data_IF_332362957779
#
_entry.id   IF_332362957779
#
_cell.length_a   1.000
_cell.length_b   1.000
_cell.length_c   1.000
_cell.angle_alpha   90.00
_cell.angle_beta   90.00
_cell.angle_gamma   90.00
#
_symmetry.space_group_name_H-M   'P 1'
#
loop_
_entity.id
_entity.type
_entity.pdbx_description
1 polymer ?
#
# COMPACT_ATOMS: atom_id res chain seq x y z
N UNK A 1 25.99 -15.75 23.75
CA UNK A 1 24.94 -17.10 23.86
C UNK A 1 24.05 -17.46 23.71
N UNK A 2 23.07 -17.86 23.22
CA UNK A 2 22.49 -18.11 22.68
C UNK A 2 21.47 -19.68 23.13
N UNK A 3 20.11 -18.60 23.02
CA UNK A 3 18.87 -19.53 23.52
C UNK A 3 17.75 -18.92 22.42
N UNK A 4 17.99 -20.25 21.51
CA UNK A 4 16.31 -20.19 20.43
C UNK A 4 15.06 -21.41 21.48
N UNK A 5 14.05 -20.87 21.67
CA UNK A 5 12.83 -21.95 21.13
C UNK A 5 11.72 -21.72 20.61
N UNK A 6 11.32 -22.28 19.42
CA UNK A 6 10.07 -22.30 19.12
C UNK A 6 8.73 -22.59 19.99
N UNK A 7 7.51 -22.53 20.43
CA UNK A 7 6.25 -22.71 20.41
C UNK A 7 4.60 -22.46 20.42
N UNK A 8 4.00 -22.49 19.51
CA UNK A 8 2.48 -22.11 20.23
C UNK A 8 1.57 -22.66 18.85
N UNK A 9 1.25 -24.27 19.09
CA UNK A 9 -0.11 -24.70 17.98
C UNK A 9 -1.07 -24.92 19.22
N UNK A 10 -2.14 -24.28 19.13
CA UNK A 10 -3.14 -24.96 19.26
C UNK A 10 -4.08 -24.81 20.55
N UNK A 11 -5.37 -24.79 20.66
CA UNK A 11 -6.35 -25.30 21.21
C UNK A 11 -6.42 -24.38 22.76
N UNK A 12 -7.64 -23.84 23.36
CA UNK A 12 -9.13 -23.68 22.85
C UNK A 12 -10.01 -23.54 23.84
N UNK A 13 -11.12 -22.84 23.37
CA UNK A 13 -12.24 -22.38 23.98
C UNK A 13 -12.12 -22.43 25.53
N UNK A 14 -12.46 -20.98 26.37
CA UNK A 14 -12.83 -20.96 27.29
C UNK A 14 -13.35 -19.16 28.02
N UNK A 15 -14.31 -18.66 27.84
CA UNK A 15 -14.03 -17.26 28.24
C UNK A 15 -13.93 -16.98 29.31
N UNK A 16 -13.10 -17.01 30.13
CA UNK A 16 -13.59 -16.62 31.43
C UNK A 16 -10.99 -16.45 32.05
N UNK A 17 -11.18 -14.62 31.54
CA UNK A 17 -9.69 -14.03 31.42
C UNK A 17 -10.22 -13.58 32.99
N UNK A 18 -9.74 -14.35 33.98
CA UNK A 18 -9.27 -14.02 35.33
C UNK A 18 -7.95 -13.43 35.62
N UNK A 19 -7.73 -11.91 35.68
CA UNK A 19 -6.45 -11.39 35.77
C UNK A 19 -5.89 -11.39 37.12
N UNK A 20 -5.24 -12.54 37.83
CA UNK A 20 -4.53 -12.84 39.17
C UNK A 20 -3.37 -11.56 39.41
N UNK A 21 -4.02 -10.56 39.67
CA UNK A 21 -2.98 -9.58 40.30
C UNK A 21 -2.37 -9.94 41.96
N UNK A 22 -1.02 -10.50 41.76
CA UNK A 22 -0.70 -10.70 43.39
C UNK A 22 0.04 -9.23 43.67
N UNK A 23 -0.33 -9.05 44.84
CA UNK A 23 -0.12 -7.88 45.48
C UNK A 23 -0.82 -6.30 46.25
N UNK A 24 -1.63 -6.46 46.38
CA UNK A 24 -2.52 -5.10 46.86
C UNK A 24 -3.54 -6.01 48.03
N UNK A 25 -3.56 -5.12 48.99
CA UNK A 25 -4.05 -5.62 50.32
C UNK A 25 -5.20 -4.20 50.63
N UNK A 26 -6.55 -4.96 49.66
CA UNK A 26 -7.39 -4.04 50.78
C UNK A 26 -8.92 -4.80 50.86
N UNK A 27 -9.40 -4.43 52.20
CA UNK A 27 -10.61 -5.58 52.57
C UNK A 27 -12.02 -5.23 52.13
N UNK A 28 -12.51 -6.38 52.17
CA UNK A 28 -14.05 -6.80 51.85
C UNK A 28 -14.59 -5.51 52.07
N UNK A 29 -15.96 -5.67 50.85
CA UNK A 29 -17.47 -5.95 51.58
C UNK A 29 -18.34 -5.94 49.82
N UNK A 30 -19.18 -6.71 50.39
CA UNK A 30 -19.84 -7.50 49.15
C UNK A 30 -21.27 -5.95 48.80
N UNK A 31 -21.22 -5.91 47.77
CA UNK A 31 -22.55 -5.07 47.30
C UNK A 31 -22.80 -4.86 45.66
N UNK A 32 -24.07 -6.12 45.35
CA UNK A 32 -24.15 -6.26 43.83
C UNK A 32 -24.84 -4.82 43.29
N UNK A 33 -24.26 -4.28 42.49
CA UNK A 33 -24.94 -2.98 42.08
C UNK A 33 -25.07 -3.40 40.23
N UNK A 34 -25.93 -3.20 39.52
CA UNK A 34 -26.18 -3.45 37.91
C UNK A 34 -25.79 -1.95 37.85
N UNK A 35 -24.32 -2.53 36.63
CA UNK A 35 -24.16 -1.76 35.52
C UNK A 35 -25.12 -1.21 34.57
N UNK A 36 -25.38 -0.23 33.84
CA UNK A 36 -26.13 0.11 33.53
C UNK A 36 -24.31 0.23 32.07
N UNK A 37 -24.62 0.12 31.04
CA UNK A 37 -24.13 -0.01 29.99
C UNK A 37 -23.48 1.25 29.40
N UNK A 38 -22.64 1.97 29.88
CA UNK A 38 -21.87 3.36 29.82
C UNK A 38 -20.35 3.83 30.31
N UNK A 39 -19.78 2.26 30.75
CA UNK A 39 -18.16 2.74 31.50
C UNK A 39 -17.30 2.20 30.94
N UNK A 40 -17.73 2.54 29.39
CA UNK A 40 -16.37 1.80 28.73
C UNK A 40 -15.91 3.49 27.77
N UNK A 41 -16.23 4.54 27.58
CA UNK A 41 -16.03 5.63 26.97
C UNK A 41 -15.38 7.10 27.92
N UNK A 42 -15.96 6.35 29.21
CA UNK A 42 -15.12 7.37 30.29
C UNK A 42 -13.61 6.87 30.70
N UNK A 43 -13.35 5.55 30.87
CA UNK A 43 -11.81 5.49 30.73
C UNK A 43 -10.99 5.93 29.23
N UNK A 44 -11.70 5.81 28.26
CA UNK A 44 -10.83 6.22 26.74
C UNK A 44 -10.30 7.47 26.66
N UNK A 45 -11.48 8.66 27.34
CA UNK A 45 -10.76 9.77 27.44
C UNK A 45 -9.97 10.69 28.21
N UNK A 46 -9.36 9.85 29.10
CA UNK A 46 -8.73 10.14 30.67
C UNK A 46 -7.19 9.86 30.04
N UNK A 47 -6.78 9.65 29.07
CA UNK A 47 -5.46 8.97 28.85
C UNK A 47 -4.74 9.30 27.69
N UNK A 48 -5.20 10.99 27.42
CA UNK A 48 -4.56 11.61 26.43
C UNK A 48 -3.85 12.66 26.95
N UNK A 49 -3.77 12.65 27.97
CA UNK A 49 -2.60 14.28 28.82
C UNK A 49 -1.67 14.07 29.32
N UNK A 50 -0.41 12.74 29.04
CA UNK A 50 1.01 12.71 29.48
C UNK A 50 1.40 11.69 29.08
N UNK A 51 2.72 11.74 28.15
CA UNK A 51 3.51 11.77 27.49
C UNK A 51 3.73 11.53 25.96
N UNK A 52 4.60 11.87 24.91
CA UNK A 52 5.19 11.43 23.76
C UNK A 52 4.51 11.82 23.05
N UNK A 53 5.21 12.94 21.52
CA UNK A 53 4.47 13.42 20.51
C UNK A 53 5.67 12.54 19.25
N UNK A 54 5.69 11.12 18.86
CA UNK A 54 6.15 10.39 17.93
C UNK A 54 5.65 9.13 17.57
N UNK A 55 4.50 8.78 17.39
CA UNK A 55 3.99 7.38 17.57
C UNK A 55 3.04 7.57 16.13
N UNK A 56 3.33 7.15 15.04
CA UNK A 56 2.35 7.48 13.54
C UNK A 56 0.90 6.55 14.19
N UNK A 57 0.07 7.06 14.53
CA UNK A 57 -1.03 6.42 14.73
C UNK A 57 -1.87 5.48 13.59
N UNK A 58 -2.11 4.40 13.57
CA UNK A 58 -2.68 3.60 12.02
C UNK A 58 -3.80 4.06 11.73
N UNK A 59 -4.39 4.22 10.74
CA UNK A 59 -5.21 5.17 9.81
C UNK A 59 -7.05 4.65 10.45
N UNK A 60 -7.28 4.05 11.66
CA UNK A 60 -8.03 3.49 11.59
C UNK A 60 -8.83 4.43 12.94
N UNK A 61 -8.35 5.36 13.52
CA UNK A 61 -9.08 6.13 14.26
C UNK A 61 -9.31 7.78 13.74
N UNK A 62 -9.19 7.85 12.49
CA UNK A 62 -9.79 8.71 11.42
C UNK A 62 -11.42 8.62 11.14
N UNK A 63 -11.39 7.08 10.73
CA UNK A 63 -12.92 6.79 9.92
C UNK A 63 -14.12 7.27 11.16
N UNK A 64 -14.18 7.22 11.93
CA UNK A 64 -15.36 7.44 13.20
C UNK A 64 -15.96 8.61 13.24
N UNK A 65 -15.82 9.73 12.41
CA UNK A 65 -15.70 11.12 12.71
C UNK A 65 -16.47 11.69 11.53
N UNK A 66 -17.31 10.75 10.74
CA UNK A 66 -18.49 11.68 9.47
C UNK A 66 -19.64 11.17 9.47
N UNK A 67 -20.68 10.18 10.06
CA UNK A 67 -21.83 9.90 9.95
C UNK A 67 -22.28 10.31 11.31
N UNK A 68 -22.74 11.46 11.59
CA UNK A 68 -23.86 11.64 12.59
C UNK A 68 -24.36 12.45 12.31
N UNK A 69 -25.63 12.86 11.80
CA UNK A 69 -27.30 13.63 12.07
C UNK A 69 -26.81 15.01 11.62
N UNK A 70 -28.04 15.12 10.67
CA UNK A 70 -29.55 15.50 11.25
C UNK A 70 -30.72 16.32 9.76
N UNK A 71 -31.55 14.31 9.78
CA UNK A 71 -32.61 14.62 8.89
C UNK A 71 -33.35 15.35 10.05
N UNK A 72 -33.61 16.63 10.44
CA UNK A 72 -34.40 17.26 11.11
C UNK A 72 -35.85 17.27 10.08
N UNK A 73 -36.81 16.41 10.96
CA UNK A 73 -38.14 16.47 9.36
C UNK A 73 -38.56 18.06 10.00
N UNK A 74 -38.34 19.19 9.42
CA UNK A 74 -39.46 19.99 8.93
C UNK A 74 -40.95 19.70 9.69
N UNK A 75 -41.61 19.96 10.33
CA UNK A 75 -43.23 19.60 10.57
C UNK A 75 -43.27 20.97 10.14
N UNK A 76 -43.94 21.50 8.78
CA UNK A 76 -45.04 22.21 8.58
C UNK A 76 -46.18 21.71 8.13
N UNK A 77 -47.71 21.96 9.22
CA UNK A 77 -48.80 21.63 8.67
C UNK A 77 -49.38 22.86 8.03
N UNK A 78 -50.15 22.57 6.84
CA UNK A 78 -51.54 23.03 6.34
C UNK A 78 -52.25 22.20 5.35
N UNK A 79 -53.52 22.11 5.06
CA UNK A 79 -54.52 21.24 5.20
C UNK A 79 -55.22 20.73 3.74
N UNK A 80 -56.11 19.82 4.02
CA UNK A 80 -56.35 18.91 3.14
C UNK A 80 -57.00 19.16 1.39
N UNK A 81 -56.79 18.49 0.38
CA UNK A 81 -56.88 18.45 -1.01
C UNK A 81 -56.34 17.16 -1.07
N UNK A 82 -57.69 16.59 -1.47
CA UNK A 82 -57.20 15.25 -2.34
C UNK A 82 -57.63 15.07 -3.82
N UNK A 83 -56.30 15.75 -4.43
CA UNK A 83 -56.31 14.65 -5.64
C UNK A 83 -54.48 14.39 -6.28
N UNK A 84 -53.86 13.87 -6.87
CA UNK A 84 -52.78 13.36 -7.30
C UNK A 84 -51.68 13.26 -7.26
N UNK A 85 -50.99 12.10 -8.04
CA UNK A 85 -49.67 11.84 -8.25
C UNK A 85 -48.68 11.61 -7.53
N UNK A 86 -48.31 10.73 -7.26
CA UNK A 86 -47.04 10.22 -7.27
C UNK A 86 -45.78 10.71 -8.37
N UNK A 87 -44.37 11.00 -8.10
CA UNK A 87 -43.51 10.07 -8.69
C UNK A 87 -42.38 10.02 -8.17
N UNK A 88 -41.42 9.36 -8.99
CA UNK A 88 -39.91 8.58 -8.95
C UNK A 88 -39.13 8.51 -8.03
N UNK A 89 -38.72 7.26 -7.66
CA UNK A 89 -37.59 6.23 -7.39
C UNK A 89 -36.50 6.83 -7.83
N UNK A 90 -35.97 6.37 -6.65
CA UNK A 90 -34.02 6.97 -7.21
C UNK A 90 -33.18 5.72 -6.09
N UNK A 91 -33.01 4.89 -7.12
CA UNK A 91 -32.49 3.67 -6.46
C UNK A 91 -30.07 4.26 -7.37
N UNK A 92 -29.91 4.89 -6.08
CA UNK A 92 -28.45 5.20 -5.81
C UNK A 92 -27.54 3.64 -6.08
N UNK A 93 -27.32 2.84 -6.73
CA UNK A 93 -26.17 1.67 -6.83
C UNK A 93 -25.05 2.38 -6.93
N UNK A 94 -24.79 2.57 -5.21
CA UNK A 94 -23.29 3.23 -4.49
C UNK A 94 -22.36 2.50 -5.43
N UNK A 95 -21.57 2.37 -6.28
CA UNK A 95 -20.36 1.58 -6.41
C UNK A 95 -19.46 2.31 -5.58
N UNK A 96 -19.00 2.00 -4.64
CA UNK A 96 -17.79 2.74 -3.65
C UNK A 96 -17.01 1.58 -3.90
N UNK A 97 -16.26 1.71 -5.35
CA UNK A 97 -14.58 1.30 -5.96
C UNK A 97 -13.77 1.98 -4.46
N UNK A 98 -13.63 1.23 -3.58
CA UNK A 98 -12.04 1.21 -3.02
C UNK A 98 -10.86 1.17 -3.70
N UNK A 99 -10.22 2.43 -4.19
CA UNK A 99 -9.06 2.64 -4.68
C UNK A 99 -8.10 1.96 -3.43
N UNK A 100 -7.31 0.72 -4.07
CA UNK A 100 -6.75 0.11 -3.34
C UNK A 100 -5.00 0.87 -2.96
N UNK A 101 -5.38 0.88 -2.14
CA UNK A 101 -3.78 2.21 -1.40
C UNK A 101 -2.24 1.03 -1.64
N UNK A 102 -1.62 1.06 -2.91
CA UNK A 102 -0.62 0.86 -3.19
C UNK A 102 0.62 1.06 -2.06
N UNK A 103 1.25 0.26 -1.75
CA UNK A 103 2.19 0.93 -0.61
C UNK A 103 3.46 1.02 -1.88
N UNK A 104 4.34 2.18 -1.47
CA UNK A 104 5.85 2.46 -1.91
C UNK A 104 6.57 1.54 -1.85
N UNK A 105 7.56 0.81 -2.49
CA UNK A 105 8.46 0.48 -2.34
C UNK A 105 9.71 0.18 -1.46
N UNK A 106 10.50 -0.58 -1.03
CA UNK A 106 11.80 -0.99 -0.51
C UNK A 106 12.34 0.37 -0.64
N UNK A 107 12.82 0.97 -0.23
CA UNK A 107 13.92 2.41 -0.40
C UNK A 107 14.99 1.87 -1.57
N UNK A 108 16.18 0.64 -0.83
CA UNK A 108 17.10 0.23 -1.66
C UNK A 108 16.42 -1.06 -2.96
N UNK A 109 14.76 -1.28 -2.95
CA UNK A 109 14.29 -1.71 -3.66
C UNK A 109 14.86 -1.75 -5.25
N UNK A 110 15.66 -3.23 -5.87
CA UNK A 110 15.97 -3.29 -7.63
C UNK A 110 14.88 -4.15 -8.39
N UNK A 111 15.27 -4.06 -8.99
CA UNK A 111 14.38 -5.05 -10.28
C UNK A 111 14.88 -6.42 -9.95
N UNK A 112 14.30 -7.86 -10.08
CA UNK A 112 13.93 -8.61 -9.13
C UNK A 112 13.86 -9.82 -10.54
N UNK A 113 14.09 -10.98 -10.75
CA UNK A 113 14.11 -11.80 -11.58
C UNK A 113 14.59 -12.08 -13.23
N UNK A 114 15.69 -10.89 -13.22
CA UNK A 114 16.08 -10.41 -14.57
C UNK A 114 16.90 -11.62 -15.29
N UNK A 115 16.19 -11.87 -16.32
CA UNK A 115 16.10 -13.15 -17.56
C UNK A 115 16.74 -12.40 -18.90
N UNK A 116 17.70 -12.82 -19.29
CA UNK A 116 17.92 -11.92 -21.17
C UNK A 116 17.50 -13.15 -22.34
N UNK A 117 16.32 -12.66 -22.52
CA UNK A 117 15.65 -13.41 -23.68
C UNK A 117 15.69 -13.42 -24.91
N UNK A 118 16.50 -11.96 -25.61
CA UNK A 118 17.06 -11.84 -26.69
C UNK A 118 18.38 -10.96 -26.52
N UNK A 119 19.39 -11.08 -27.55
CA UNK A 119 20.50 -10.03 -27.44
C UNK A 119 21.54 -10.94 -26.44
N UNK A 120 22.48 -9.87 -26.00
CA UNK A 120 23.35 -10.09 -24.91
C UNK A 120 23.59 -9.44 -23.79
N UNK A 121 23.26 -9.29 -22.61
CA UNK A 121 23.62 -8.45 -21.51
C UNK A 121 24.14 -9.14 -20.23
N UNK A 122 24.87 -8.64 -19.58
CA UNK A 122 25.48 -9.16 -18.10
C UNK A 122 24.59 -8.02 -16.96
N UNK A 123 24.40 -8.70 -15.94
CA UNK A 123 23.21 -7.89 -14.94
C UNK A 123 24.00 -7.92 -13.81
N UNK A 124 24.38 -7.12 -12.91
CA UNK A 124 25.71 -7.14 -12.02
C UNK A 124 24.55 -6.04 -11.10
N UNK A 125 25.12 -6.58 -9.91
CA UNK A 125 24.25 -5.81 -8.58
C UNK A 125 25.34 -5.61 -7.36
N UNK A 126 25.20 -4.60 -6.78
CA UNK A 126 26.32 -3.56 -5.69
C UNK A 126 25.30 -3.35 -4.65
N UNK A 127 24.95 -4.07 -3.72
CA UNK A 127 24.06 -3.31 -3.24
C UNK A 127 22.55 -2.08 -3.26
N UNK A 128 22.48 -1.24 -3.29
CA UNK A 128 21.19 -0.92 -3.51
C UNK A 128 21.33 -0.21 -5.57
N UNK A 129 22.60 -0.78 -6.00
CA UNK A 129 22.94 -0.04 -7.32
C UNK A 129 22.93 -1.35 -8.38
N UNK A 130 22.24 -1.50 -9.23
CA UNK A 130 22.13 -2.27 -10.39
C UNK A 130 22.60 -1.66 -11.89
N UNK A 131 23.43 -2.45 -12.37
CA UNK A 131 24.54 -2.49 -13.57
C UNK A 131 24.07 -3.49 -14.42
N UNK A 132 23.29 -3.11 -15.83
CA UNK A 132 23.24 -3.95 -17.12
C UNK A 132 23.89 -3.58 -18.25
N UNK A 133 25.24 -4.35 -18.18
CA UNK A 133 26.09 -4.10 -19.61
C UNK A 133 25.65 -4.92 -20.52
N UNK A 134 24.81 -3.95 -21.28
CA UNK A 134 24.68 -4.56 -22.93
C UNK A 134 25.12 -4.69 -23.67
N UNK A 135 25.47 -5.93 -24.32
CA UNK A 135 26.83 -6.06 -25.55
C UNK A 135 26.10 -5.73 -26.74
N UNK A 136 24.63 -6.27 -27.33
CA UNK A 136 24.13 -6.16 -28.58
C UNK A 136 23.06 -4.77 -28.37
N UNK A 137 23.19 -4.12 -29.58
CA UNK A 137 21.86 -2.90 -30.18
C UNK A 137 20.92 -3.12 -29.49
N UNK A 138 20.24 -4.08 -29.69
CA UNK A 138 18.86 -4.59 -29.28
C UNK A 138 18.66 -5.60 -28.44
N UNK A 139 18.03 -5.51 -27.09
CA UNK A 139 18.07 -6.30 -25.69
C UNK A 139 16.63 -6.58 -25.27
N UNK A 140 16.29 -8.04 -24.93
CA UNK A 140 15.04 -8.13 -24.23
C UNK A 140 15.26 -8.87 -23.07
N UNK A 141 14.86 -8.25 -21.84
CA UNK A 141 15.20 -8.59 -20.36
C UNK A 141 13.54 -8.86 -20.17
N UNK A 142 12.98 -10.09 -19.75
CA UNK A 142 12.15 -10.46 -18.45
C UNK A 142 12.40 -10.42 -17.16
N UNK A 143 11.30 -9.50 -16.61
CA UNK A 143 11.55 -9.47 -15.36
C UNK A 143 10.57 -10.01 -14.09
N UNK A 144 10.40 -10.26 -13.06
CA UNK A 144 9.08 -10.53 -12.24
C UNK A 144 8.66 -9.48 -11.82
N UNK A 145 9.70 -8.58 -11.51
CA UNK A 145 9.59 -7.27 -11.12
C UNK A 145 10.15 -5.83 -11.46
N UNK A 146 9.81 -4.68 -11.84
CA UNK A 146 10.90 -3.79 -12.28
C UNK A 146 10.81 -2.75 -11.20
N UNK A 147 11.10 -2.93 -9.73
CA UNK A 147 10.99 -1.53 -9.19
C UNK A 147 12.47 -0.87 -8.68
N UNK A 148 12.74 0.83 -8.62
CA UNK A 148 13.56 1.26 -8.44
C UNK A 148 13.03 2.11 -7.47
N UNK A 149 14.10 1.73 -5.76
CA UNK A 149 13.88 2.91 -4.44
C UNK A 149 14.05 3.21 -4.92
N UNK A 150 13.98 4.74 -3.62
CA UNK A 150 14.26 6.01 -3.54
C UNK A 150 15.71 6.00 -3.40
N UNK A 151 16.16 4.90 -2.71
CA UNK A 151 17.59 5.23 -2.60
C UNK A 151 18.61 4.46 -3.29
N UNK A 152 17.77 3.59 -4.30
CA UNK A 152 18.32 2.53 -5.86
C UNK A 152 18.65 3.22 -6.72
N UNK A 153 19.10 2.43 -7.63
CA UNK A 153 19.40 3.18 -9.08
C UNK A 153 20.06 1.59 -10.18
N UNK A 154 19.08 1.90 -11.09
CA UNK A 154 19.70 1.13 -12.26
C UNK A 154 19.89 2.09 -13.42
N UNK A 155 21.35 1.44 -13.79
CA UNK A 155 22.02 1.98 -14.97
C UNK A 155 22.01 1.06 -16.09
N UNK A 156 21.46 1.44 -17.64
CA UNK A 156 22.26 0.25 -18.91
C UNK A 156 23.33 1.13 -19.27
N UNK A 157 24.38 0.69 -19.47
CA UNK A 157 25.27 0.84 -20.03
C UNK A 157 25.34 -0.21 -21.65
N UNK A 158 24.89 0.90 -22.89
CA UNK A 158 24.37 0.41 -24.07
C UNK A 158 25.69 0.38 -25.05
N UNK A 159 25.33 -0.26 -25.79
CA UNK A 159 26.56 -0.28 -27.28
C UNK A 159 26.58 1.34 -27.72
N UNK A 160 25.50 2.06 -27.93
CA UNK A 160 25.59 3.25 -28.68
C UNK A 160 24.40 3.93 -27.60
N UNK A 161 24.27 5.47 -28.12
CA UNK A 161 22.61 5.96 -27.35
C UNK A 161 21.72 5.61 -28.53
N UNK A 162 21.74 5.19 -29.17
CA UNK A 162 20.47 4.26 -30.46
C UNK A 162 20.29 3.12 -30.36
N UNK A 163 20.92 2.69 -29.26
CA UNK A 163 21.19 0.69 -28.74
C UNK A 163 19.66 0.67 -27.59
N UNK A 164 18.78 0.05 -27.63
CA UNK A 164 17.70 -0.55 -27.39
C UNK A 164 18.04 -1.44 -26.17
N UNK A 165 16.98 -1.42 -25.01
CA UNK A 165 17.08 -2.30 -24.20
C UNK A 165 15.11 -2.47 -23.48
N UNK A 166 14.50 -3.73 -23.79
CA UNK A 166 13.48 -3.90 -23.62
C UNK A 166 13.37 -4.41 -22.74
N UNK A 167 12.26 -4.39 -21.31
CA UNK A 167 12.10 -4.56 -20.23
C UNK A 167 10.92 -4.92 -19.96
N UNK A 168 10.66 -6.33 -20.05
CA UNK A 168 9.46 -6.65 -19.88
C UNK A 168 9.03 -7.22 -18.29
N UNK A 169 7.59 -6.94 -17.94
CA UNK A 169 7.62 -7.23 -16.66
C UNK A 169 6.03 -8.02 -16.50
N UNK A 170 6.40 -9.00 -15.83
CA UNK A 170 5.27 -10.02 -15.52
C UNK A 170 4.31 -10.30 -14.34
N UNK A 171 4.77 -8.93 -13.41
CA UNK A 171 3.93 -8.55 -11.98
C UNK A 171 3.01 -8.75 -12.15
N UNK A 172 1.83 -8.23 -11.30
CA UNK A 172 0.55 -8.07 -11.01
C UNK A 172 0.61 -6.50 -10.19
N UNK A 173 1.69 -6.20 -10.21
CA UNK A 173 2.04 -5.06 -9.44
C UNK A 173 2.84 -3.75 -10.73
N UNK A 174 1.82 -2.84 -10.52
CA UNK A 174 2.82 -1.38 -11.26
C UNK A 174 4.08 -1.74 -10.97
N UNK A 175 5.14 -1.00 -12.01
CA UNK A 175 6.45 -1.09 -11.73
C UNK A 175 6.78 0.44 -10.61
N UNK A 176 7.25 0.64 -9.77
CA UNK A 176 7.51 1.49 -8.76
C UNK A 176 9.14 2.14 -8.99
N UNK A 177 9.26 3.13 -9.56
CA UNK A 177 10.23 4.17 -9.87
C UNK A 177 9.74 5.43 -9.34
N UNK A 178 10.89 5.29 -7.90
CA UNK A 178 11.15 6.30 -6.76
C UNK A 178 12.90 6.84 -7.03
N UNK A 179 13.46 5.72 -7.85
CA UNK A 179 14.91 6.06 -7.74
C UNK A 179 15.31 6.94 -8.78
N UNK A 180 16.54 5.94 -9.20
CA UNK A 180 17.69 6.51 -10.68
C UNK A 180 17.48 5.62 -11.40
N UNK A 181 16.78 5.80 -12.87
CA UNK A 181 17.11 4.99 -13.37
C UNK A 181 18.18 6.15 -14.68
N UNK A 182 19.22 5.47 -15.53
CA UNK A 182 20.07 5.74 -15.90
C UNK A 182 20.51 4.97 -17.42
N UNK A 183 20.54 5.77 -18.47
CA UNK A 183 21.06 4.79 -19.91
C UNK A 183 21.81 6.14 -20.61
N UNK A 184 22.80 5.49 -21.12
CA UNK A 184 22.94 6.03 -22.65
C UNK A 184 22.51 5.80 -23.53
N UNK A 185 21.65 5.05 -23.60
CA UNK A 185 20.59 4.77 -25.00
C UNK A 185 19.53 5.00 -24.39
N UNK A 186 18.62 3.78 -25.02
CA UNK A 186 16.56 4.08 -25.03
C UNK A 186 16.36 2.88 -24.25
N UNK A 187 15.57 3.00 -23.29
CA UNK A 187 14.93 1.97 -22.33
C UNK A 187 13.44 2.35 -22.80
N UNK A 188 12.89 0.59 -22.96
CA UNK A 188 11.63 0.34 -23.15
C UNK A 188 11.24 -0.40 -22.05
N UNK A 189 9.78 0.06 -21.09
CA UNK A 189 9.38 -0.61 -20.31
C UNK A 189 8.05 -0.83 -20.26
N UNK A 190 7.90 -2.23 -20.07
CA UNK A 190 6.52 -2.91 -20.62
C UNK A 190 5.99 -3.17 -19.22
N UNK A 191 4.65 -3.22 -18.44
CA UNK A 191 4.33 -3.45 -17.30
C UNK A 191 2.87 -3.61 -17.88
N UNK A 192 1.94 -4.12 -17.57
CA UNK A 192 0.37 -4.61 -17.54
C UNK A 192 -0.34 -3.56 -16.51
N UNK A 193 0.36 -4.16 -15.88
CA UNK A 193 -0.03 -3.49 -14.29
C UNK A 193 -0.05 -1.82 -13.77
N UNK A 194 0.98 -1.02 -15.12
CA UNK A 194 1.07 -0.10 -15.08
C UNK A 194 2.96 0.57 -14.84
N UNK A 195 3.31 1.80 -14.90
CA UNK A 195 4.25 2.22 -14.40
C UNK A 195 4.27 3.47 -13.74
N UNK A 196 4.92 3.76 -12.28
CA UNK A 196 4.73 4.81 -12.01
C UNK A 196 6.01 5.48 -11.33
N UNK A 197 5.80 6.69 -11.61
CA UNK A 197 7.17 7.27 -11.30
C UNK A 197 7.04 8.40 -9.97
N UNK A 198 7.56 8.10 -9.00
CA UNK A 198 7.25 8.43 -7.68
C UNK A 198 8.09 10.07 -7.45
N UNK A 199 7.35 10.83 -6.61
CA UNK A 199 8.38 11.82 -6.20
C UNK A 199 9.90 11.70 -5.98
N UNK A 200 10.77 12.72 -6.45
CA UNK A 200 12.37 12.71 -6.62
C UNK A 200 12.60 11.57 -7.03
N UNK A 201 12.13 10.78 -7.92
CA UNK A 201 12.63 9.78 -9.10
C UNK A 201 13.42 10.65 -10.33
N UNK A 202 14.55 9.89 -10.37
CA UNK A 202 15.40 10.35 -12.00
C UNK A 202 15.37 9.63 -13.08
N UNK A 203 15.10 10.18 -13.77
CA UNK A 203 14.99 9.44 -15.20
C UNK A 203 15.97 10.22 -16.29
N UNK A 204 17.38 9.60 -16.49
CA UNK A 204 18.60 10.29 -17.10
C UNK A 204 18.48 9.01 -18.29
N UNK A 205 18.00 8.86 -19.50
CA UNK A 205 17.84 8.20 -20.35
C UNK A 205 18.02 8.88 -22.13
N UNK A 206 18.97 8.20 -23.15
CA UNK A 206 18.55 8.79 -24.59
C UNK A 206 17.04 8.68 -25.07
N UNK A 207 16.07 8.26 -24.45
CA UNK A 207 14.69 7.56 -24.76
C UNK A 207 14.31 7.11 -23.78
N UNK A 208 12.92 7.10 -23.24
CA UNK A 208 12.43 6.02 -22.44
C UNK A 208 10.67 6.25 -22.97
N UNK A 209 10.30 4.94 -23.26
CA UNK A 209 8.94 4.44 -23.31
C UNK A 209 8.36 3.40 -22.66
N UNK A 210 7.62 4.19 -21.95
CA UNK A 210 6.70 3.18 -20.97
C UNK A 210 4.87 2.29 -21.73
N UNK A 211 4.64 1.31 -21.28
CA UNK A 211 3.52 0.77 -22.05
C UNK A 211 2.65 -0.19 -20.87
N UNK A 212 1.57 -0.20 -20.99
CA UNK A 212 1.28 -0.82 -20.22
C UNK A 212 0.27 -2.38 -21.38
N UNK A 213 0.69 -2.32 -22.37
CA UNK A 213 -0.04 -3.30 -23.06
C UNK A 213 1.22 -4.55 -22.77
N UNK A 214 0.44 -5.84 -23.18
CA UNK A 214 1.27 -7.24 -22.70
C UNK A 214 2.26 -7.74 -23.94
N UNK A 215 1.84 -7.17 -24.68
CA UNK A 215 3.06 -7.70 -25.63
C UNK A 215 3.41 -6.42 -26.55
N UNK A 216 4.63 -6.05 -26.73
CA UNK A 216 5.54 -5.29 -27.59
C UNK A 216 6.81 -5.84 -28.18
N UNK A 217 6.16 -6.24 -29.59
CA UNK A 217 7.49 -6.58 -30.44
C UNK A 217 8.54 -6.05 -31.26
N UNK A 218 9.56 -6.02 -31.19
CA UNK A 218 10.45 -5.02 -31.71
C UNK A 218 11.97 -5.40 -32.83
#
# INVERSE_FOLDING_TARGET
MSISSEFLTKLGTRNDLCIQLEGFPIKRRAGAFPIKSNALEDVAMRLTHHIAPNIGLPPLLKAWAQVRMRARHSRKKSPDSPNRMTPFGIVLIGLAGSAAIQADPDPNALPTGGQVVSGAAQIHQAGSEMTIDQGTHKLIANWQTFDIGANAGVTFNQPTTSSVALNRVSSQSPSQIFGRLSANGQVMLVNPSGVVFGQGSQVNVGGITTSTLGSVDI
#
